data_IF_715454047843
#
_entry.id   IF_715454047843
#
_cell.length_a   1.000
_cell.length_b   1.000
_cell.length_c   1.000
_cell.angle_alpha   90.00
_cell.angle_beta   90.00
_cell.angle_gamma   90.00
#
_symmetry.space_group_name_H-M   'P 1'
#
loop_
_entity.id
_entity.type
_entity.pdbx_description
1 polymer ?
#
# COMPACT_ATOMS: atom_id res chain seq x y z
N UNK A 1 -9.62 -14.92 -10.06
CA UNK A 1 -9.18 -14.66 -8.40
C UNK A 1 -8.16 -13.55 -8.89
N UNK A 2 -8.26 -12.55 -8.38
CA UNK A 2 -7.35 -11.29 -8.31
C UNK A 2 -6.37 -11.35 -7.46
N UNK A 3 -4.47 -11.85 -8.30
CA UNK A 3 -3.56 -11.95 -7.64
C UNK A 3 -3.36 -10.95 -6.32
N UNK A 4 -3.44 -9.67 -6.78
CA UNK A 4 -4.05 -9.11 -5.67
C UNK A 4 -4.82 -9.13 -4.78
N UNK A 5 -6.11 -9.85 -4.95
CA UNK A 5 -6.93 -9.96 -3.86
C UNK A 5 -6.32 -10.79 -2.93
N UNK A 6 -5.57 -12.11 -3.53
CA UNK A 6 -5.31 -13.03 -3.08
C UNK A 6 -4.31 -12.80 -1.91
N UNK A 7 -3.10 -11.83 -2.57
CA UNK A 7 -1.90 -11.51 -2.21
C UNK A 7 -2.62 -10.29 -0.72
N UNK A 8 -3.79 -9.46 -0.25
CA UNK A 8 -3.78 -9.20 0.36
C UNK A 8 -3.97 -9.85 1.50
N UNK A 9 -5.55 -10.91 1.30
CA UNK A 9 -6.02 -11.38 1.92
C UNK A 9 -5.16 -12.65 2.75
N UNK A 10 -4.05 -12.72 2.13
CA UNK A 10 -3.07 -13.93 2.52
C UNK A 10 -1.62 -13.70 2.59
N UNK A 11 -1.40 -12.80 2.53
CA UNK A 11 -0.07 -12.34 2.55
C UNK A 11 0.58 -11.23 2.68
N UNK A 12 1.28 -10.70 4.33
CA UNK A 12 0.98 -9.53 5.64
C UNK A 12 1.85 -8.47 4.77
N UNK A 13 1.34 -7.58 5.44
CA UNK A 13 0.88 -6.08 4.86
C UNK A 13 2.35 -5.31 5.47
N UNK A 14 2.98 -6.24 6.24
CA UNK A 14 4.25 -5.30 6.91
C UNK A 14 5.15 -4.84 5.71
N UNK A 15 5.29 -3.71 5.63
CA UNK A 15 6.31 -2.88 4.81
C UNK A 15 7.95 -3.01 5.63
N UNK A 16 8.78 -3.76 5.03
CA UNK A 16 10.66 -3.57 5.09
C UNK A 16 10.86 -2.51 4.56
N UNK A 17 12.02 -1.62 5.86
CA UNK A 17 12.33 -0.45 4.94
C UNK A 17 13.64 -1.06 3.57
N UNK A 18 12.94 -1.16 2.19
CA UNK A 18 13.63 -1.89 1.54
C UNK A 18 12.29 -1.48 0.31
N UNK A 19 13.77 -1.36 -0.94
CA UNK A 19 12.74 -1.31 -2.24
C UNK A 19 13.68 -2.73 -2.32
N UNK A 20 12.63 -3.32 -3.47
CA UNK A 20 12.61 -4.57 -3.96
C UNK A 20 13.37 -3.92 -5.83
N UNK A 21 14.07 -4.55 -5.87
CA UNK A 21 15.16 -4.66 -7.39
C UNK A 21 15.14 -5.20 -8.08
N UNK A 22 14.19 -5.35 -9.04
CA UNK A 22 14.41 -6.48 -10.51
C UNK A 22 15.25 -5.51 -11.42
N UNK A 23 16.38 -6.42 -11.78
CA UNK A 23 17.52 -6.04 -12.90
C UNK A 23 18.24 -7.41 -13.02
N UNK A 24 19.05 -7.12 -14.32
CA UNK A 24 19.97 -8.38 -14.82
C UNK A 24 21.40 -9.01 -13.75
N UNK A 25 21.41 -9.20 -13.78
CA UNK A 25 22.57 -9.95 -12.54
C UNK A 25 23.62 -10.40 -13.51
N UNK A 26 23.69 -10.30 -15.12
CA UNK A 26 24.70 -10.44 -15.68
C UNK A 26 25.63 -9.08 -15.62
N UNK A 27 27.19 -9.69 -15.44
CA UNK A 27 28.30 -9.13 -14.67
C UNK A 27 28.40 -8.03 -15.11
N UNK A 28 27.97 -7.17 -16.44
CA UNK A 28 28.18 -6.02 -16.78
C UNK A 28 27.04 -4.66 -16.48
N UNK A 29 25.74 -5.32 -15.69
CA UNK A 29 24.79 -4.62 -14.97
C UNK A 29 25.86 -4.07 -13.48
N UNK A 30 26.61 -4.91 -12.70
CA UNK A 30 26.55 -4.75 -11.42
C UNK A 30 26.57 -3.57 -11.00
N UNK A 31 27.83 -3.14 -11.90
CA UNK A 31 28.16 -1.32 -11.98
C UNK A 31 26.91 -0.43 -11.59
N UNK A 32 25.72 -0.67 -12.63
CA UNK A 32 24.20 0.12 -12.15
C UNK A 32 23.69 0.01 -10.85
N UNK A 33 23.97 -0.95 -10.27
CA UNK A 33 23.49 -1.91 -8.84
C UNK A 33 24.15 -0.93 -7.74
N UNK A 34 25.62 -1.45 -7.58
CA UNK A 34 25.96 -0.71 -6.99
C UNK A 34 27.22 0.71 -6.71
N UNK A 35 26.66 1.66 -7.55
CA UNK A 35 27.16 2.69 -8.02
C UNK A 35 26.23 3.47 -8.36
N UNK A 36 24.96 2.89 -8.79
CA UNK A 36 23.48 4.24 -8.92
C UNK A 36 22.69 3.46 -8.05
N UNK A 37 21.96 2.20 -8.06
CA UNK A 37 20.59 1.75 -7.79
C UNK A 37 20.78 1.84 -6.26
N UNK A 38 21.59 1.18 -5.41
CA UNK A 38 22.18 0.79 -4.24
C UNK A 38 22.01 2.43 -3.63
N UNK A 39 22.83 2.95 -4.13
CA UNK A 39 23.68 4.42 -3.39
C UNK A 39 22.02 5.51 -3.25
N UNK A 40 21.17 5.63 -4.35
CA UNK A 40 20.08 6.46 -4.13
C UNK A 40 19.32 5.55 -3.42
N UNK A 41 19.34 4.47 -3.29
CA UNK A 41 17.85 3.61 -2.42
C UNK A 41 18.69 4.36 -0.73
N UNK A 42 19.50 3.91 -0.16
CA UNK A 42 20.65 4.19 0.38
C UNK A 42 20.56 5.61 1.64
N UNK A 43 20.63 6.46 0.36
CA UNK A 43 19.88 7.91 0.73
C UNK A 43 18.33 8.03 0.92
N UNK A 44 17.64 7.36 1.22
CA UNK A 44 16.53 7.83 1.35
C UNK A 44 15.62 7.02 2.51
N UNK A 45 15.49 7.74 3.82
CA UNK A 45 14.70 6.96 5.17
C UNK A 45 13.04 7.24 5.18
N UNK A 46 12.28 5.99 5.81
CA UNK A 46 10.87 5.99 5.94
C UNK A 46 11.30 5.83 7.18
N UNK A 47 10.30 6.23 7.76
CA UNK A 47 10.33 6.65 9.46
C UNK A 47 11.98 7.29 9.54
N UNK A 48 12.50 6.53 10.52
CA UNK A 48 13.91 6.64 11.34
C UNK A 48 14.49 5.61 10.67
N UNK A 49 14.48 4.44 9.67
CA UNK A 49 15.15 3.66 9.24
C UNK A 49 15.50 3.87 7.55
N UNK A 50 16.87 3.73 7.33
CA UNK A 50 17.08 3.74 5.80
C UNK A 50 16.44 2.75 4.71
N UNK A 51 16.28 3.30 3.46
CA UNK A 51 15.88 1.56 2.99
C UNK A 51 17.53 1.18 2.30
N UNK A 52 16.66 -0.15 2.14
CA UNK A 52 17.90 -1.15 1.86
C UNK A 52 18.13 -1.57 0.42
N UNK A 53 18.53 -1.44 -0.84
CA UNK A 53 17.81 -2.66 -2.28
C UNK A 53 18.18 -3.87 -1.42
N UNK A 54 16.90 -3.96 -1.69
CA UNK A 54 17.08 -5.73 -2.02
C UNK A 54 16.80 -6.26 -3.55
N UNK A 55 17.71 -7.24 -3.89
CA UNK A 55 18.05 -8.22 -4.89
C UNK A 55 18.01 -9.20 -4.52
N UNK A 56 16.99 -10.26 -5.16
CA UNK A 56 16.76 -11.63 -4.53
C UNK A 56 18.14 -12.63 -5.82
N UNK A 57 19.06 -13.12 -4.35
CA UNK A 57 20.59 -13.74 -5.07
C UNK A 57 20.22 -15.24 -6.07
N UNK A 58 20.88 -15.11 -6.94
CA UNK A 58 20.94 -16.67 -7.71
C UNK A 58 21.64 -17.46 -7.19
N UNK A 59 22.75 -17.32 -6.13
CA UNK A 59 23.49 -18.22 -5.06
C UNK A 59 22.52 -18.89 -4.10
N UNK A 60 21.22 -18.60 -4.19
CA UNK A 60 20.66 -19.39 -3.12
C UNK A 60 19.77 -20.69 -3.87
N UNK A 61 19.55 -21.79 -3.39
CA UNK A 61 19.03 -23.47 -4.01
C UNK A 61 17.53 -23.15 -5.16
N UNK A 62 17.41 -23.49 -6.19
CA UNK A 62 16.23 -22.97 -6.82
C UNK A 62 14.52 -22.79 -6.10
N UNK A 63 14.01 -23.56 -5.41
CA UNK A 63 12.89 -23.72 -5.01
C UNK A 63 12.66 -22.53 -4.18
N UNK A 64 13.69 -21.39 -3.34
CA UNK A 64 13.72 -20.58 -2.95
C UNK A 64 13.57 -19.08 -3.81
N UNK A 65 13.91 -19.14 -4.68
CA UNK A 65 13.99 -18.12 -5.55
C UNK A 65 12.50 -17.08 -5.69
N UNK A 66 11.98 -18.17 -6.05
CA UNK A 66 10.16 -17.54 -6.76
C UNK A 66 9.45 -17.23 -5.50
N UNK A 67 9.93 -18.07 -4.44
CA UNK A 67 9.45 -17.32 -3.53
C UNK A 67 9.84 -16.17 -2.60
N UNK A 68 11.44 -16.51 -2.80
CA UNK A 68 12.17 -14.60 -2.27
C UNK A 68 11.76 -13.51 -3.34
N UNK A 69 11.55 -14.21 -4.60
CA UNK A 69 10.80 -12.70 -5.26
C UNK A 69 9.45 -11.93 -4.38
N UNK A 70 8.46 -13.13 -4.47
CA UNK A 70 7.12 -13.05 -4.40
C UNK A 70 7.11 -12.24 -2.99
N UNK A 71 7.71 -12.99 -2.08
CA UNK A 71 8.33 -11.85 -1.05
C UNK A 71 8.62 -10.70 -0.83
N UNK A 72 9.66 -10.52 -1.14
CA UNK A 72 10.67 -9.26 -1.66
C UNK A 72 9.25 -8.49 -2.43
N UNK A 73 8.56 -8.98 -3.27
CA UNK A 73 8.04 -7.89 -4.12
C UNK A 73 6.38 -7.25 -3.00
N UNK A 74 5.74 -8.18 -2.32
CA UNK A 74 4.85 -7.80 -1.26
C UNK A 74 5.27 -7.16 -0.09
N UNK A 75 6.93 -7.41 0.55
CA UNK A 75 6.86 -7.00 1.46
C UNK A 75 7.58 -5.26 1.51
N UNK A 76 8.19 -5.05 0.45
CA UNK A 76 9.14 -3.69 -0.39
C UNK A 76 8.39 -2.49 -0.21
N UNK A 77 9.28 -1.47 0.41
CA UNK A 77 8.41 0.12 0.32
C UNK A 77 7.63 0.42 -1.17
N UNK A 78 8.87 0.09 -2.29
CA UNK A 78 8.79 0.25 -3.57
C UNK A 78 9.07 -0.70 -3.87
N UNK A 79 8.85 -1.23 -5.17
CA UNK A 79 9.53 -2.15 -7.01
C UNK A 79 10.07 -1.13 -7.41
N UNK A 80 11.74 -1.21 -7.96
CA UNK A 80 12.37 -0.85 -8.71
C UNK A 80 12.98 -1.65 -10.01
N UNK A 81 12.56 -1.41 -11.07
CA UNK A 81 12.92 -2.37 -12.00
C UNK A 81 14.19 -1.78 -13.38
N UNK A 82 14.52 -2.37 -13.64
CA UNK A 82 15.58 -1.80 -14.74
C UNK A 82 15.14 -2.42 -15.85
N UNK A 83 14.59 -1.71 -16.46
CA UNK A 83 13.99 -2.02 -18.03
C UNK A 83 14.75 -2.25 -19.04
N UNK A 84 15.86 -1.49 -19.03
CA UNK A 84 16.61 -1.63 -20.06
C UNK A 84 16.97 -2.82 -21.50
N UNK A 85 16.83 -2.18 -22.55
CA UNK A 85 16.94 -3.39 -23.62
C UNK A 85 18.48 -3.66 -23.49
N UNK A 86 18.67 -5.20 -23.15
CA UNK A 86 19.79 -6.48 -23.11
C UNK A 86 20.32 -6.94 -24.73
N UNK A 87 19.73 -6.74 -25.66
CA UNK A 87 20.11 -6.96 -27.30
C UNK A 87 19.33 -6.83 -28.08
N UNK A 88 19.64 -7.32 -29.44
CA UNK A 88 18.45 -7.03 -30.14
C UNK A 88 18.34 -8.64 -31.01
N UNK A 89 17.12 -8.48 -31.43
CA UNK A 89 16.97 -9.90 -32.26
C UNK A 89 17.86 -9.88 -33.54
N UNK A 90 18.19 -11.11 -33.68
CA UNK A 90 19.01 -11.61 -35.13
C UNK A 90 18.05 -11.62 -36.54
N UNK A 91 17.07 -11.64 -36.66
CA UNK A 91 15.93 -11.83 -37.35
C UNK A 91 15.41 -10.23 -37.85
N UNK A 92 14.67 -9.42 -36.51
CA UNK A 92 13.95 -8.59 -36.83
C UNK A 92 14.66 -7.09 -36.57
N UNK A 93 15.72 -7.75 -35.80
CA UNK A 93 16.33 -6.64 -35.34
C UNK A 93 15.79 -5.55 -33.87
N UNK A 94 14.95 -5.88 -33.48
CA UNK A 94 13.83 -5.37 -32.87
C UNK A 94 15.00 -5.51 -30.99
N UNK A 95 14.94 -4.80 -30.41
CA UNK A 95 15.63 -4.34 -29.32
C UNK A 95 14.76 -5.14 -28.05
N UNK A 96 14.98 -6.06 -27.42
CA UNK A 96 14.29 -7.26 -26.34
C UNK A 96 14.91 -7.04 -25.08
N UNK A 97 14.30 -6.96 -23.69
CA UNK A 97 14.63 -6.81 -22.84
C UNK A 97 14.65 -7.90 -21.69
N UNK A 98 15.09 -8.39 -20.74
CA UNK A 98 15.66 -8.83 -19.79
C UNK A 98 14.12 -10.21 -19.59
N UNK A 99 13.71 -10.86 -20.16
CA UNK A 99 12.47 -11.42 -19.20
C UNK A 99 12.32 -11.90 -17.63
N UNK A 100 13.28 -11.61 -17.22
CA UNK A 100 13.32 -13.09 -15.48
C UNK A 100 12.76 -11.35 -14.96
N UNK A 101 13.09 -10.09 -15.57
CA UNK A 101 12.69 -8.76 -14.78
C UNK A 101 11.48 -8.09 -15.47
N UNK A 102 11.01 -8.47 -16.75
CA UNK A 102 9.80 -8.69 -17.07
C UNK A 102 8.38 -8.99 -16.45
N UNK A 103 9.42 -10.62 -16.09
CA UNK A 103 8.18 -11.83 -15.36
C UNK A 103 7.99 -10.94 -13.92
N UNK A 104 9.09 -10.62 -13.39
CA UNK A 104 8.77 -10.14 -11.83
C UNK A 104 8.04 -8.60 -12.07
N UNK A 105 8.22 -7.75 -12.91
CA UNK A 105 7.29 -6.47 -13.13
C UNK A 105 5.82 -6.93 -13.31
N UNK A 106 5.82 -7.91 -14.13
CA UNK A 106 4.28 -8.48 -14.02
C UNK A 106 3.86 -8.94 -13.24
N UNK A 107 4.74 -9.67 -12.11
CA UNK A 107 4.22 -9.83 -10.66
C UNK A 107 4.01 -8.70 -10.14
N UNK A 108 4.59 -7.78 -9.85
CA UNK A 108 4.82 -6.40 -8.71
C UNK A 108 3.07 -6.05 -9.87
N UNK A 109 3.01 -5.88 -10.93
CA UNK A 109 1.82 -5.07 -11.66
C UNK A 109 0.70 -5.71 -11.13
N UNK A 110 0.66 -7.36 -10.97
CA UNK A 110 -0.53 -8.32 -10.54
C UNK A 110 -0.67 -7.93 -9.04
N UNK A 111 0.51 -7.27 -8.41
CA UNK A 111 0.32 -7.66 -6.94
C UNK A 111 0.09 -5.96 -6.27
N UNK A 112 0.51 -5.21 -6.84
CA UNK A 112 0.56 -3.58 -6.07
C UNK A 112 0.13 -2.74 -7.20
N UNK A 113 -0.38 -1.66 -6.59
CA UNK A 113 -0.19 -0.49 -7.37
C UNK A 113 0.51 0.11 -7.86
N UNK A 114 0.74 0.39 -9.55
CA UNK A 114 1.58 1.12 -10.03
C UNK A 114 2.73 2.13 -9.77
N UNK A 115 1.52 3.03 -8.71
CA UNK A 115 2.11 4.11 -7.64
C UNK A 115 3.53 3.51 -7.13
N UNK A 116 3.79 2.41 -6.95
CA UNK A 116 4.67 1.64 -5.69
C UNK A 116 5.83 0.58 -6.83
N UNK A 117 5.63 0.79 -8.04
CA UNK A 117 6.65 0.34 -9.27
C UNK A 117 7.00 1.54 -9.91
N UNK A 118 8.47 1.06 -9.85
CA UNK A 118 9.10 2.82 -10.78
C UNK A 118 9.82 1.79 -11.73
N UNK A 119 9.58 1.82 -13.14
CA UNK A 119 10.42 1.54 -14.45
C UNK A 119 11.88 2.47 -14.53
N UNK A 120 12.96 2.10 -14.91
CA UNK A 120 14.22 2.71 -15.23
C UNK A 120 14.63 1.66 -16.38
N UNK A 121 15.62 3.05 -17.22
CA UNK A 121 15.74 2.67 -18.55
C UNK A 121 16.85 3.31 -18.97
N UNK A 122 17.94 3.11 -19.53
CA UNK A 122 19.34 4.15 -20.29
C UNK A 122 18.94 3.98 -22.14
N UNK A 123 18.14 3.18 -22.85
CA UNK A 123 17.46 3.28 -24.02
C UNK A 123 16.53 3.98 -24.16
N UNK A 124 16.37 4.16 -25.59
CA UNK A 124 15.09 4.56 -26.20
C UNK A 124 13.99 3.81 -26.80
N UNK A 125 14.22 2.61 -26.92
CA UNK A 125 13.54 1.54 -27.56
C UNK A 125 12.27 1.66 -26.56
N UNK A 126 11.11 1.01 -27.86
CA UNK A 126 9.81 1.49 -27.70
C UNK A 126 9.24 0.14 -26.19
N UNK A 127 8.49 1.24 -25.46
CA UNK A 127 8.28 -0.56 -24.40
C UNK A 127 7.06 -0.95 -24.63
N UNK A 128 6.51 -2.26 -24.37
CA UNK A 128 5.66 -3.18 -24.78
C UNK A 128 4.34 -2.25 -24.39
N UNK A 129 3.19 -2.59 -24.86
CA UNK A 129 2.17 -1.82 -24.41
C UNK A 129 1.27 -2.16 -23.10
N UNK A 130 1.65 -2.87 -22.32
CA UNK A 130 1.31 -2.92 -21.11
C UNK A 130 1.73 -2.51 -20.03
N UNK A 131 3.33 -2.19 -20.23
CA UNK A 131 4.19 -1.77 -19.17
C UNK A 131 4.39 0.13 -19.60
N UNK A 132 3.25 0.71 -20.81
CA UNK A 132 3.84 2.02 -21.45
C UNK A 132 3.03 2.65 -20.11
N UNK A 133 2.36 2.60 -19.92
CA UNK A 133 1.56 3.33 -18.68
C UNK A 133 2.39 3.31 -17.17
N UNK A 134 2.88 2.64 -17.28
CA UNK A 134 3.22 2.46 -15.98
C UNK A 134 4.70 3.58 -15.74
N UNK A 135 4.57 4.75 -14.38
CA UNK A 135 5.69 5.25 -14.38
C UNK A 135 6.79 4.94 -14.48
N UNK A 136 7.58 5.50 -15.49
CA UNK A 136 8.82 4.91 -16.04
C UNK A 136 9.61 6.40 -16.24
N UNK A 137 11.24 6.49 -15.93
CA UNK A 137 12.24 7.31 -15.89
C UNK A 137 13.61 6.86 -16.67
N UNK A 138 13.52 8.10 -17.77
CA UNK A 138 15.18 7.34 -18.15
C UNK A 138 16.60 7.79 -17.38
N UNK A 139 17.16 7.15 -17.50
CA UNK A 139 18.21 7.10 -16.81
C UNK A 139 19.57 6.83 -17.15
N UNK A 140 20.59 7.69 -16.81
CA UNK A 140 22.24 7.77 -17.17
C UNK A 140 23.31 7.01 -16.44
N UNK A 141 23.15 5.29 -16.26
CA UNK A 141 23.93 4.94 -15.89
C UNK A 141 25.70 5.05 -15.57
N UNK A 142 25.75 5.70 -16.91
CA UNK A 142 27.19 5.76 -17.21
C UNK A 142 28.13 6.89 -16.32
N UNK A 143 26.78 7.99 -15.78
CA UNK A 143 26.86 9.33 -14.99
C UNK A 143 26.40 9.23 -13.44
N UNK A 144 27.07 8.69 -12.68
CA UNK A 144 26.59 8.32 -10.83
C UNK A 144 26.29 9.49 -10.18
N UNK A 145 27.07 10.28 -10.38
CA UNK A 145 26.78 12.11 -10.15
C UNK A 145 25.82 12.17 -10.32
N UNK A 146 24.86 12.45 -11.41
CA UNK A 146 23.44 12.45 -11.85
C UNK A 146 22.13 11.83 -11.51
N UNK A 147 22.76 10.75 -12.04
CA UNK A 147 21.95 9.31 -11.69
C UNK A 147 21.19 9.16 -10.45
N UNK A 148 22.05 8.84 -9.56
CA UNK A 148 21.82 8.69 -8.12
C UNK A 148 20.85 10.05 -7.42
N UNK A 149 21.21 11.33 -7.30
CA UNK A 149 19.86 12.30 -6.95
C UNK A 149 18.91 12.43 -8.37
N UNK A 150 18.80 12.02 -9.07
CA UNK A 150 17.56 11.65 -9.87
C UNK A 150 16.11 10.65 -9.79
N UNK A 151 17.48 9.50 -9.53
CA UNK A 151 17.11 8.38 -8.88
C UNK A 151 16.10 8.13 -7.52
N UNK A 152 16.90 8.90 -6.99
CA UNK A 152 16.36 9.49 -5.24
C UNK A 152 15.25 9.97 -5.34
N UNK A 153 14.99 10.98 -6.04
CA UNK A 153 13.98 12.03 -6.22
C UNK A 153 12.84 11.51 -6.76
N UNK A 154 12.56 10.64 -7.57
CA UNK A 154 11.79 9.66 -8.37
C UNK A 154 10.98 8.77 -7.80
N UNK A 155 12.04 8.20 -6.53
CA UNK A 155 11.47 7.16 -5.73
C UNK A 155 10.90 7.82 -4.10
N UNK A 156 11.16 9.06 -4.06
CA UNK A 156 10.70 9.72 -3.28
C UNK A 156 9.31 10.32 -3.95
N UNK A 157 8.89 10.80 -4.61
CA UNK A 157 7.86 10.91 -5.31
C UNK A 157 6.84 10.06 -5.12
N UNK A 158 7.13 8.51 -5.70
CA UNK A 158 6.62 7.41 -5.88
C UNK A 158 6.18 7.39 -4.35
N UNK A 159 7.10 7.28 -3.20
CA UNK A 159 6.39 7.34 -2.13
C UNK A 159 6.17 8.12 -1.36
N UNK A 160 5.37 9.40 -1.75
CA UNK A 160 4.52 10.13 -1.28
C UNK A 160 2.94 10.08 -2.16
N UNK A 161 3.57 9.89 -3.38
CA UNK A 161 2.27 9.37 -4.22
C UNK A 161 1.51 8.01 -3.89
N UNK A 162 2.19 7.30 -3.35
CA UNK A 162 1.80 6.38 -2.24
C UNK A 162 0.96 6.33 -1.13
N UNK A 163 1.71 7.92 -0.62
CA UNK A 163 0.88 8.14 0.49
C UNK A 163 -0.38 8.91 0.16
N UNK A 164 -0.51 9.26 -1.14
CA UNK A 164 -1.77 10.44 -1.49
C UNK A 164 -2.79 9.55 -1.30
N UNK A 165 -2.69 7.99 -1.92
CA UNK A 165 -3.66 7.60 -2.42
C UNK A 165 -4.00 6.81 -1.36
N UNK A 166 -2.91 6.75 -0.23
CA UNK A 166 -3.23 5.86 1.26
C UNK A 166 -4.71 6.95 1.85
N UNK A 167 -3.86 7.95 1.77
CA UNK A 167 -4.61 9.17 2.38
C UNK A 167 -6.50 9.39 1.70
N UNK A 168 -6.14 9.36 0.40
CA UNK A 168 -7.69 9.11 -0.23
C UNK A 168 -8.52 8.13 -0.22
N UNK A 169 -8.08 6.94 0.25
CA UNK A 169 -9.01 6.09 0.65
C UNK A 169 -9.54 6.01 2.07
N UNK A 170 -8.32 6.61 3.20
CA UNK A 170 -8.91 6.88 4.20
C UNK A 170 -10.08 7.56 4.51
N UNK A 171 -10.03 8.94 3.61
CA UNK A 171 -11.13 10.11 3.32
C UNK A 171 -12.23 9.21 2.67
N UNK A 172 -12.05 8.28 1.97
CA UNK A 172 -13.17 7.44 0.97
C UNK A 172 -13.94 6.69 2.01
N UNK A 173 -13.27 6.44 3.25
CA UNK A 173 -14.02 5.14 4.39
C UNK A 173 -14.24 6.37 5.14
N UNK A 174 -13.55 7.06 5.45
CA UNK A 174 -14.43 8.28 6.39
C UNK A 174 -15.81 8.91 6.19
N UNK A 175 -15.94 9.05 4.85
CA UNK A 175 -17.22 9.71 4.11
C UNK A 175 -18.25 8.73 3.90
N UNK A 176 -17.94 7.42 4.18
CA UNK A 176 -18.92 6.07 3.96
C UNK A 176 -19.28 5.95 5.43
N UNK A 177 -18.57 6.34 6.51
CA UNK A 177 -18.91 5.72 7.74
C UNK A 177 -20.26 6.38 8.55
N UNK A 178 -21.32 5.32 9.21
CA UNK A 178 -22.60 4.95 9.42
C UNK A 178 -22.24 5.81 10.99
N UNK A 179 -22.89 6.03 11.89
CA UNK A 179 -22.70 6.74 13.38
C UNK A 179 -22.62 4.88 14.13
N UNK A 180 -23.08 4.34 13.81
CA UNK A 180 -23.11 2.98 14.27
C UNK A 180 -21.23 2.54 14.50
N UNK A 181 -21.05 2.26 13.02
CA UNK A 181 -19.72 2.23 13.21
C UNK A 181 -18.60 3.09 13.57
N UNK A 182 -18.69 4.51 13.81
CA UNK A 182 -18.18 5.41 14.37
C UNK A 182 -17.87 5.14 16.03
N UNK A 183 -19.28 4.89 16.45
CA UNK A 183 -18.67 4.07 17.61
C UNK A 183 -17.77 3.25 18.03
N UNK A 184 -18.25 2.23 17.41
CA UNK A 184 -17.42 1.04 17.13
C UNK A 184 -15.64 1.23 16.87
N UNK A 185 -15.92 1.88 15.84
CA UNK A 185 -14.63 2.28 15.51
C UNK A 185 -13.81 3.04 16.74
N UNK A 186 -14.20 4.17 17.74
CA UNK A 186 -14.00 4.72 18.66
C UNK A 186 -13.21 3.93 19.68
N UNK A 187 -14.14 2.53 19.88
CA UNK A 187 -13.48 1.99 20.80
C UNK A 187 -12.87 0.92 20.47
N UNK A 188 -11.84 0.72 19.04
CA UNK A 188 -11.44 -0.29 18.80
C UNK A 188 -9.65 0.67 18.29
N UNK A 189 -9.96 2.30 18.36
CA UNK A 189 -8.55 2.93 18.37
C UNK A 189 -8.06 2.91 20.03
N UNK A 190 -8.72 2.35 20.91
CA UNK A 190 -8.26 2.38 22.46
C UNK A 190 -7.67 1.01 22.13
N UNK A 191 -7.85 0.13 21.01
CA UNK A 191 -6.79 -1.54 21.61
C UNK A 191 -5.67 -1.37 21.02
N UNK A 192 -4.82 -2.26 21.89
CA UNK A 192 -3.60 -2.34 21.39
C UNK A 192 -3.49 -3.03 20.29
N UNK A 193 -2.23 -2.69 19.25
CA UNK A 193 -2.26 -3.51 17.82
C UNK A 193 -1.84 -5.52 18.41
N UNK A 194 -2.80 -5.75 17.44
CA UNK A 194 -3.26 -7.58 17.40
C UNK A 194 -4.36 -7.94 18.23
N UNK A 195 -4.60 -7.18 18.96
CA UNK A 195 -5.87 -7.34 19.59
C UNK A 195 -7.16 -7.55 19.06
N UNK A 196 -7.82 -8.86 19.26
CA UNK A 196 -8.55 -9.72 18.31
C UNK A 196 -10.23 -9.47 19.17
N UNK A 197 -11.13 -9.08 18.80
CA UNK A 197 -12.39 -9.01 19.74
C UNK A 197 -13.72 -9.38 19.18
N UNK A 198 -14.43 -9.95 19.56
CA UNK A 198 -15.77 -10.97 18.99
C UNK A 198 -17.44 -10.31 19.97
N UNK A 199 -18.26 -10.84 19.75
CA UNK A 199 -19.63 -10.17 20.47
C UNK A 199 -20.16 -12.02 20.88
N UNK A 200 -20.08 -11.49 22.60
CA UNK A 200 -20.77 -12.18 23.07
C UNK A 200 -22.51 -12.08 23.04
N UNK A 201 -23.12 -13.32 22.54
CA UNK A 201 -24.44 -12.99 22.57
C UNK A 201 -25.30 -13.03 23.88
N UNK A 202 -25.47 -12.44 24.85
CA UNK A 202 -25.69 -12.86 25.94
C UNK A 202 -27.45 -12.66 26.38
N UNK A 203 -28.20 -12.87 24.69
CA UNK A 203 -29.03 -13.13 24.82
C UNK A 203 -30.20 -11.94 24.54
N UNK A 204 -29.69 -10.73 24.59
CA UNK A 204 -30.37 -9.59 23.95
C UNK A 204 -29.62 -9.00 22.39
N UNK A 205 -30.47 -8.90 21.75
CA UNK A 205 -30.37 -8.68 20.11
C UNK A 205 -29.39 -7.59 19.96
N UNK A 206 -28.08 -7.55 19.85
CA UNK A 206 -27.42 -6.29 19.42
C UNK A 206 -27.31 -5.52 18.28
N UNK A 207 -28.18 -4.82 17.80
CA UNK A 207 -28.91 -4.44 16.54
C UNK A 207 -27.63 -3.64 16.40
N UNK A 208 -26.61 -3.38 16.84
CA UNK A 208 -25.51 -2.23 16.76
C UNK A 208 -24.37 -2.64 16.21
N UNK A 209 -24.04 -4.14 16.89
CA UNK A 209 -23.26 -5.03 16.29
C UNK A 209 -23.14 -5.53 14.47
N UNK A 210 -24.89 -6.43 14.88
CA UNK A 210 -25.17 -6.56 13.73
C UNK A 210 -25.14 -5.85 12.46
N UNK A 211 -25.59 -4.41 12.60
CA UNK A 211 -25.33 -3.60 11.79
C UNK A 211 -24.01 -2.90 11.00
N UNK A 212 -23.15 -2.85 12.26
CA UNK A 212 -21.82 -2.35 11.90
C UNK A 212 -20.49 -3.12 11.56
N UNK A 213 -20.67 -4.45 12.45
CA UNK A 213 -19.62 -5.78 11.59
C UNK A 213 -19.65 -5.87 10.53
N UNK A 214 -20.90 -6.22 9.26
CA UNK A 214 -20.79 -6.45 8.34
C UNK A 214 -20.61 -5.28 7.48
N UNK A 215 -20.64 -4.22 7.68
CA UNK A 215 -20.64 -3.17 6.87
C UNK A 215 -18.99 -2.62 7.24
N UNK A 216 -18.87 -3.00 8.59
CA UNK A 216 -17.20 -2.70 8.83
C UNK A 216 -16.20 -3.69 8.01
N UNK A 217 -16.68 -4.84 7.79
CA UNK A 217 -16.01 -6.02 6.77
C UNK A 217 -16.19 -5.90 5.57
N UNK A 218 -16.90 -5.44 4.61
CA UNK A 218 -17.46 -4.53 3.22
C UNK A 218 -16.37 -3.42 3.22
N UNK A 219 -15.96 -2.43 4.07
CA UNK A 219 -15.40 -0.94 3.65
C UNK A 219 -13.93 -1.66 3.92
N UNK A 220 -13.73 -3.13 4.64
CA UNK A 220 -12.26 -3.56 4.69
C UNK A 220 -11.51 -3.09 6.12
N UNK A 221 -12.43 -2.40 6.97
CA UNK A 221 -12.26 -1.70 8.12
C UNK A 221 -11.58 -2.76 9.72
N UNK A 222 -12.40 -3.60 9.07
CA UNK A 222 -12.03 -4.89 10.28
C UNK A 222 -12.18 -6.61 9.29
N UNK A 223 -11.52 -7.47 9.59
CA UNK A 223 -11.61 -8.38 9.21
C UNK A 223 -11.58 -9.84 10.22
N UNK A 224 -11.99 -11.10 9.55
CA UNK A 224 -12.36 -11.91 10.42
C UNK A 224 -10.34 -12.61 10.72
N UNK A 225 -10.72 -13.18 11.47
CA UNK A 225 -9.05 -13.79 11.88
C UNK A 225 -9.28 -15.33 12.87
N UNK A 226 -10.64 -15.46 12.96
CA UNK A 226 -10.83 -17.18 13.73
C UNK A 226 -12.64 -16.91 14.29
N UNK A 227 -12.37 -17.53 15.40
CA UNK A 227 -13.54 -17.84 16.61
C UNK A 227 -13.00 -17.95 17.48
N UNK A 228 -13.99 -17.72 18.36
CA UNK A 228 -13.54 -17.67 19.90
C UNK A 228 -13.94 -19.47 20.19
N UNK A 229 -14.10 -19.90 21.16
CA UNK A 229 -13.99 -21.13 21.83
C UNK A 229 -15.88 -21.44 21.99
N UNK A 230 -16.16 -20.24 22.35
CA UNK A 230 -18.17 -20.21 22.02
C UNK A 230 -18.85 -20.57 20.76
N UNK A 231 -17.82 -20.21 19.92
CA UNK A 231 -17.94 -20.56 18.39
C UNK A 231 -18.10 -19.33 17.73
N UNK A 232 -17.99 -17.91 18.63
CA UNK A 232 -18.37 -16.94 18.17
C UNK A 232 -17.18 -15.90 17.33
N UNK A 233 -17.51 -15.79 16.29
CA UNK A 233 -16.34 -15.16 15.25
C UNK A 233 -15.68 -13.88 15.56
N UNK A 234 -14.38 -13.82 15.21
CA UNK A 234 -13.12 -13.38 15.98
C UNK A 234 -13.12 -12.52 14.75
N UNK A 235 -12.26 -11.03 15.49
CA UNK A 235 -12.28 -9.86 14.15
C UNK A 235 -11.27 -8.95 14.78
N UNK A 236 -10.20 -8.66 13.56
CA UNK A 236 -9.01 -7.60 13.73
C UNK A 236 -9.35 -6.39 13.44
N UNK A 237 -9.05 -5.19 13.26
CA UNK A 237 -9.36 -4.17 12.70
C UNK A 237 -7.83 -4.55 11.55
N UNK A 238 -7.82 -3.79 10.01
CA UNK A 238 -6.96 -3.90 9.33
C UNK A 238 -6.09 -2.77 10.15
N UNK A 239 -4.91 -2.32 8.69
CA UNK A 239 -4.01 -1.41 9.37
C UNK A 239 -5.21 -0.09 8.55
N UNK A 240 -5.70 0.06 7.39
CA UNK A 240 -6.66 0.77 6.94
C UNK A 240 -7.41 1.38 8.08
N UNK A 241 -8.37 0.41 8.54
CA UNK A 241 -9.63 0.51 9.91
C UNK A 241 -8.67 0.73 11.08
N UNK A 242 -7.46 0.82 11.39
CA UNK A 242 -6.60 1.63 12.91
C UNK A 242 -6.40 3.16 12.28
N UNK A 243 -6.25 3.03 10.99
CA UNK A 243 -5.68 4.66 11.06
C UNK A 243 -7.10 5.11 11.06
N UNK A 244 -8.26 4.72 10.59
CA UNK A 244 -9.63 5.44 10.52
C UNK A 244 -9.84 5.13 11.95
N UNK A 245 -9.77 4.46 12.39
CA UNK A 245 -10.04 4.06 14.12
C UNK A 245 -9.27 5.70 14.86
N UNK A 246 -8.35 6.00 15.00
CA UNK A 246 -7.48 7.05 15.31
C UNK A 246 -8.08 8.38 15.11
N UNK A 247 -8.39 8.75 13.25
CA UNK A 247 -8.91 9.33 12.85
C UNK A 247 -10.24 10.16 13.28
N UNK A 248 -10.93 8.62 13.98
CA UNK A 248 -12.53 8.42 14.42
C UNK A 248 -12.89 9.48 15.86
N UNK A 249 -11.39 9.03 16.60
CA UNK A 249 -11.51 8.70 17.96
C UNK A 249 -10.55 10.42 18.08
N UNK A 250 -9.82 11.05 16.92
CA UNK A 250 -9.19 12.30 17.28
C UNK A 250 -10.42 13.73 17.03
N UNK A 251 -11.64 13.22 16.30
CA UNK A 251 -12.43 13.91 16.07
C UNK A 251 -12.84 14.03 14.60
N UNK A 252 -14.24 13.67 14.58
CA UNK A 252 -14.92 14.02 13.39
C UNK A 252 -15.20 15.56 13.20
N UNK A 253 -15.23 16.14 11.80
CA UNK A 253 -15.03 17.40 11.74
C UNK A 253 -17.00 17.61 12.45
N UNK A 254 -17.06 18.29 13.17
CA UNK A 254 -18.11 18.68 14.28
C UNK A 254 -19.17 19.97 13.13
N UNK A 255 -20.24 19.77 13.25
CA UNK A 255 -21.18 20.82 12.58
C UNK A 255 -22.24 21.66 13.66
N UNK A 256 -22.19 22.94 13.00
CA UNK A 256 -23.26 23.07 14.30
C UNK A 256 -24.39 23.28 13.70
N UNK A 257 -25.62 22.58 14.13
CA UNK A 257 -27.05 22.58 13.78
C UNK A 257 -27.64 24.03 14.12
N UNK A 258 -27.33 24.51 12.66
CA UNK A 258 -28.23 26.47 12.84
C UNK A 258 -29.80 26.10 12.73
N UNK A 259 -30.26 25.01 12.41
CA UNK A 259 -31.51 24.70 12.27
C UNK A 259 -32.11 24.84 13.83
N UNK A 260 -31.57 24.14 14.23
CA UNK A 260 -32.05 23.71 15.77
C UNK A 260 -31.88 25.09 16.78
N UNK A 261 -31.05 25.96 16.51
CA UNK A 261 -30.55 26.82 17.28
C UNK A 261 -31.74 27.71 16.77
N UNK A 262 -32.44 27.91 15.63
CA UNK A 262 -33.15 29.42 14.99
C UNK A 262 -34.77 28.23 15.93
N UNK A 263 -34.75 27.35 16.06
CA UNK A 263 -36.49 26.66 16.80
C UNK A 263 -35.98 27.42 18.44
N UNK A 264 -35.09 27.34 18.89
CA UNK A 264 -34.78 27.25 19.96
C UNK A 264 -34.95 28.67 20.75
N UNK A 265 -34.54 29.40 19.74
CA UNK A 265 -35.11 31.04 19.78
C UNK A 265 -36.32 31.64 19.44
N UNK A 266 -37.01 30.62 18.71
CA UNK A 266 -38.66 30.99 18.33
C UNK A 266 -39.54 29.91 19.45
N UNK A 267 -39.32 29.16 20.17
CA UNK A 267 -39.82 28.81 21.37
C UNK A 267 -39.62 29.77 22.59
N UNK A 268 -38.36 30.47 22.71
CA UNK A 268 -38.06 30.93 24.14
C UNK A 268 -38.56 32.51 23.70
N UNK A 269 -39.02 32.90 22.48
CA UNK A 269 -39.71 34.12 22.40
C UNK A 269 -41.68 33.81 22.70
N UNK A 270 -41.66 32.89 22.69
CA UNK A 270 -42.82 32.38 22.77
C UNK A 270 -43.58 32.07 23.89
N UNK A 271 -42.61 31.93 24.64
CA UNK A 271 -43.06 31.64 26.84
C UNK A 271 -42.75 33.26 27.46
N UNK A 272 -42.32 34.40 26.92
CA UNK A 272 -43.08 35.79 27.59
C UNK A 272 -44.48 36.13 27.64
N UNK A 273 -45.20 36.10 28.81
CA UNK A 273 -46.64 36.68 29.31
C UNK A 273 -46.34 37.95 29.27
N UNK A 274 -47.44 38.61 28.74
CA UNK A 274 -47.32 39.98 29.01
C UNK A 274 -48.21 40.61 30.19
#
# INVERSE_FOLDING_TARGET
MHPQAFLKTFWRLELRPQVFVAMSFAPQYQGRFDNVIAPAVRGITVGDQPLSAFRVDLSKSGDSILTDIVDGIAHSQIVLADVSSVGKDSVTGVAYRNGNVMYEVGIALACRHSSEVLLVRDDEDRFLFDVSSIPHMKIDFTNPASAVPALQEALLARLRERQLVQDARVELALAGISNDEVVMLRQIAEWAPGTVFGRISKGTVDFFGMASIPRLLDKQLIRAVGQFEDGQPAYEPTPLGRVVAVMVKDGLRKFTDTSRAKNEEADASATEPA
#
